data_IF_469592266880
#
_entry.id   IF_469592266880
#
_cell.length_a   1.000
_cell.length_b   1.000
_cell.length_c   1.000
_cell.angle_alpha   90.00
_cell.angle_beta   90.00
_cell.angle_gamma   90.00
#
_symmetry.space_group_name_H-M   'P 1'
#
loop_
_entity.id
_entity.type
_entity.pdbx_description
1 polymer ?
#
# COMPACT_ATOMS: atom_id res chain seq x y z
N UNK A 1 -10.42 -12.74 29.25
CA UNK A 1 -11.35 -13.12 27.34
C UNK A 1 -11.08 -11.70 27.34
N UNK A 2 -10.22 -11.13 26.00
CA UNK A 2 -9.68 -10.14 25.92
C UNK A 2 -10.23 -9.90 24.43
N UNK A 3 -11.09 -8.81 24.58
CA UNK A 3 -11.89 -7.83 23.23
C UNK A 3 -11.33 -7.84 21.95
N UNK A 4 -12.38 -8.23 20.97
CA UNK A 4 -11.20 -7.98 19.32
C UNK A 4 -11.31 -6.99 18.99
N UNK A 5 -11.52 -5.65 19.73
CA UNK A 5 -11.16 -4.40 19.14
C UNK A 5 -10.06 -3.57 19.97
N UNK A 6 -9.32 -4.35 20.39
CA UNK A 6 -7.83 -3.80 21.36
C UNK A 6 -6.37 -4.50 20.27
N UNK A 7 -7.04 -5.02 19.07
CA UNK A 7 -5.76 -5.66 18.03
C UNK A 7 -5.14 -4.57 17.07
N UNK A 8 -5.00 -3.38 17.83
CA UNK A 8 -4.88 -2.48 16.77
C UNK A 8 -3.40 -1.78 17.38
N UNK A 9 -2.64 -2.46 18.21
CA UNK A 9 -1.07 -1.54 18.44
C UNK A 9 -0.18 -2.81 18.44
N UNK A 10 1.09 -2.65 17.76
CA UNK A 10 2.08 -3.17 17.53
C UNK A 10 2.84 -3.13 18.45
N UNK A 11 2.81 -3.02 19.97
CA UNK A 11 2.91 -3.03 20.87
C UNK A 11 2.72 -3.77 22.02
N UNK A 12 1.63 -4.38 21.74
CA UNK A 12 0.50 -5.92 22.24
C UNK A 12 1.18 -6.51 21.65
N UNK A 13 0.83 -6.91 20.14
CA UNK A 13 2.08 -8.16 19.65
C UNK A 13 3.43 -8.05 20.28
N UNK A 14 3.98 -7.25 20.13
CA UNK A 14 5.67 -7.29 20.96
C UNK A 14 5.51 -7.68 22.14
N UNK A 15 4.55 -7.28 23.06
CA UNK A 15 4.16 -7.87 24.60
C UNK A 15 3.39 -9.14 24.74
N UNK A 16 2.94 -9.64 23.32
CA UNK A 16 2.59 -11.25 23.64
C UNK A 16 3.61 -12.12 23.27
N UNK A 17 4.56 -11.74 22.91
CA UNK A 17 5.54 -11.96 22.18
C UNK A 17 7.15 -12.35 23.22
N UNK A 18 7.01 -11.14 24.00
CA UNK A 18 7.71 -11.36 25.25
C UNK A 18 8.26 -12.85 26.18
N UNK A 19 6.69 -13.33 26.41
CA UNK A 19 6.68 -14.73 26.96
C UNK A 19 7.99 -16.18 26.43
N UNK A 20 7.25 -15.95 24.65
CA UNK A 20 8.11 -16.83 23.99
C UNK A 20 9.81 -16.68 23.72
N UNK A 21 9.78 -15.72 23.37
CA UNK A 21 11.35 -15.07 23.38
C UNK A 21 11.88 -14.38 24.03
N UNK A 22 11.48 -13.90 25.28
CA UNK A 22 12.09 -13.06 26.28
C UNK A 22 12.37 -11.50 26.50
N UNK A 23 13.09 -10.90 26.54
CA UNK A 23 13.47 -9.27 27.13
C UNK A 23 14.04 -8.93 25.63
N UNK A 24 14.45 -9.34 24.76
CA UNK A 24 15.11 -9.11 23.67
C UNK A 24 14.51 -9.47 22.70
N UNK A 25 13.00 -9.99 22.52
CA UNK A 25 11.97 -10.31 21.65
C UNK A 25 11.19 -9.21 20.98
N UNK A 26 10.72 -7.98 22.34
CA UNK A 26 10.56 -6.75 21.91
C UNK A 26 11.36 -5.98 20.45
N UNK A 27 12.95 -5.63 21.31
CA UNK A 27 13.71 -5.01 20.34
C UNK A 27 14.18 -5.52 18.89
N UNK A 28 13.79 -6.67 18.51
CA UNK A 28 14.33 -7.38 17.50
C UNK A 28 12.60 -7.32 16.68
N UNK A 29 11.82 -7.84 17.49
CA UNK A 29 10.24 -7.40 17.06
C UNK A 29 10.56 -6.06 16.10
N UNK A 30 10.26 -5.29 17.08
CA UNK A 30 10.23 -3.68 16.59
C UNK A 30 11.11 -3.12 15.28
N UNK A 31 12.52 -3.54 15.78
CA UNK A 31 13.04 -3.75 15.03
C UNK A 31 12.70 -4.02 12.90
N UNK A 32 12.24 -5.27 13.09
CA UNK A 32 11.63 -6.29 12.01
C UNK A 32 10.74 -5.27 11.79
N UNK A 33 9.75 -4.75 12.40
CA UNK A 33 8.50 -4.03 12.19
C UNK A 33 9.10 -2.82 11.62
N UNK A 34 9.99 -2.25 11.92
CA UNK A 34 10.22 -0.93 11.40
C UNK A 34 11.42 -1.21 10.39
N UNK A 35 12.06 -1.89 10.01
CA UNK A 35 12.33 -2.62 9.03
C UNK A 35 11.65 -2.93 7.70
N UNK A 36 10.53 -3.58 8.13
CA UNK A 36 9.78 -3.84 7.56
C UNK A 36 8.81 -2.92 6.47
N UNK A 37 7.94 -1.52 7.60
CA UNK A 37 7.67 -0.28 7.21
C UNK A 37 8.44 0.84 6.12
N UNK A 38 9.57 0.95 6.93
CA UNK A 38 10.63 1.64 5.68
C UNK A 38 10.61 1.23 4.44
N UNK A 39 10.95 -0.61 4.23
CA UNK A 39 11.28 -0.68 2.95
C UNK A 39 10.04 -0.57 2.28
N UNK A 40 8.82 -0.97 2.29
CA UNK A 40 7.42 -1.00 1.98
C UNK A 40 7.09 0.75 1.96
N UNK A 41 7.46 1.46 2.46
CA UNK A 41 7.42 2.85 2.57
C UNK A 41 7.79 3.33 1.39
N UNK A 42 9.16 3.70 1.22
CA UNK A 42 10.09 3.69 0.27
C UNK A 42 10.07 2.52 -0.75
N UNK A 43 9.23 1.92 -1.00
CA UNK A 43 9.21 0.85 -2.83
C UNK A 43 7.37 1.76 -2.99
N UNK A 44 6.87 2.04 -2.17
CA UNK A 44 5.39 2.21 -2.64
C UNK A 44 5.80 4.28 -2.93
N UNK A 45 6.84 5.06 -2.22
CA UNK A 45 7.11 6.49 -2.50
C UNK A 45 7.91 6.10 -4.16
N UNK A 46 8.54 4.99 -4.29
CA UNK A 46 9.36 4.84 -5.67
C UNK A 46 8.26 4.76 -6.85
N UNK A 47 7.47 3.96 -6.67
CA UNK A 47 6.46 3.48 -7.66
C UNK A 47 5.33 4.77 -7.97
N UNK A 48 5.19 5.31 -6.53
CA UNK A 48 4.40 6.64 -7.05
C UNK A 48 4.31 8.01 -7.66
N UNK A 49 6.41 7.98 -7.21
CA UNK A 49 7.23 9.17 -7.95
C UNK A 49 7.17 8.42 -9.66
N UNK A 50 7.73 7.40 -9.78
CA UNK A 50 8.08 7.06 -11.16
C UNK A 50 6.80 7.18 -12.25
N UNK A 51 5.26 6.63 -11.42
CA UNK A 51 4.46 6.48 -12.15
C UNK A 51 3.60 8.22 -12.52
N UNK A 52 3.97 9.25 -11.28
CA UNK A 52 3.59 10.55 -11.45
C UNK A 52 4.99 11.00 -12.46
N UNK A 53 5.53 11.07 -12.58
CA UNK A 53 7.04 11.16 -13.51
C UNK A 53 6.37 10.81 -15.50
N UNK A 54 6.00 9.49 -14.91
CA UNK A 54 5.54 8.79 -16.81
C UNK A 54 4.20 9.82 -17.07
N UNK A 55 2.97 9.88 -15.66
CA UNK A 55 1.97 10.77 -16.39
C UNK A 55 2.21 11.82 -16.80
N UNK A 56 3.37 12.92 -16.30
CA UNK A 56 3.71 14.30 -16.85
C UNK A 56 4.42 13.89 -17.76
N UNK A 57 4.95 12.84 -18.74
CA UNK A 57 5.61 12.81 -19.66
C UNK A 57 6.86 13.26 -19.52
N UNK A 58 7.71 13.29 -18.03
CA UNK A 58 9.12 13.17 -17.71
C UNK A 58 9.62 12.11 -17.91
N UNK A 59 11.09 11.97 -18.34
CA UNK A 59 12.05 11.16 -18.39
C UNK A 59 12.08 9.83 -17.37
N UNK A 60 11.08 8.99 -17.85
CA UNK A 60 10.69 8.09 -16.79
C UNK A 60 12.07 7.13 -16.18
N UNK A 61 13.18 6.97 -16.96
CA UNK A 61 14.40 6.33 -16.40
C UNK A 61 14.58 6.38 -14.90
N UNK A 62 14.62 4.78 -13.93
CA UNK A 62 14.68 5.10 -12.84
C UNK A 62 16.11 6.19 -11.96
N UNK A 63 16.90 6.36 -13.10
CA UNK A 63 17.72 6.70 -12.88
C UNK A 63 17.67 8.61 -12.89
N UNK A 64 17.02 9.08 -13.39
CA UNK A 64 16.59 10.38 -13.80
C UNK A 64 16.89 11.16 -12.82
N UNK A 65 17.23 12.24 -12.52
CA UNK A 65 16.83 13.51 -11.65
C UNK A 65 15.94 13.88 -11.22
N UNK A 66 14.71 13.37 -12.55
CA UNK A 66 13.47 13.31 -12.11
C UNK A 66 12.32 12.39 -11.07
N UNK A 67 12.58 10.86 -11.65
CA UNK A 67 12.33 10.13 -10.19
C UNK A 67 12.95 10.28 -9.03
N UNK A 68 13.96 10.70 -8.96
CA UNK A 68 14.37 11.04 -7.89
C UNK A 68 13.78 12.33 -6.68
N UNK A 69 13.59 12.94 -7.34
CA UNK A 69 13.15 14.55 -7.03
C UNK A 69 11.69 14.02 -6.58
N UNK A 70 11.09 13.12 -7.95
CA UNK A 70 9.76 13.23 -7.13
C UNK A 70 9.52 12.38 -5.84
N UNK A 71 10.47 11.04 -5.55
CA UNK A 71 10.47 10.15 -4.47
C UNK A 71 11.12 11.07 -3.30
N UNK A 72 12.21 11.89 -3.02
CA UNK A 72 12.41 12.89 -2.65
C UNK A 72 10.95 13.59 -2.16
N UNK A 73 10.30 14.33 -2.92
CA UNK A 73 8.82 15.07 -2.50
C UNK A 73 7.66 14.11 -1.71
N UNK A 74 7.91 13.29 -2.35
CA UNK A 74 7.06 11.32 -1.73
C UNK A 74 6.95 11.71 -0.11
N UNK A 75 8.44 11.54 -0.13
CA UNK A 75 9.39 11.39 1.12
C UNK A 75 8.57 12.13 2.33
N UNK A 76 9.20 13.87 1.76
CA UNK A 76 8.95 14.65 2.18
C UNK A 76 7.36 14.97 2.78
N UNK A 77 6.69 15.07 2.24
CA UNK A 77 5.13 14.77 1.99
C UNK A 77 4.51 13.64 3.29
N UNK A 78 5.18 12.43 2.90
CA UNK A 78 5.03 11.47 3.84
C UNK A 78 5.26 12.02 5.68
N UNK A 79 6.65 12.52 5.65
CA UNK A 79 7.38 13.07 6.86
C UNK A 79 6.10 14.00 7.16
N UNK A 80 5.69 15.12 6.53
CA UNK A 80 4.39 16.19 6.74
C UNK A 80 3.40 15.60 7.20
N UNK A 81 2.64 14.91 6.65
CA UNK A 81 1.84 14.12 7.02
C UNK A 81 1.76 13.16 8.71
N UNK A 82 2.38 12.54 8.28
CA UNK A 82 2.79 11.99 9.68
C UNK A 82 2.95 12.72 10.38
N UNK A 83 4.37 14.17 10.48
CA UNK A 83 4.26 15.21 11.75
C UNK A 83 3.18 15.83 11.71
N UNK A 84 1.81 16.23 11.16
CA UNK A 84 1.19 16.91 11.17
C UNK A 84 -0.19 15.77 12.33
N UNK A 85 -0.40 14.67 11.74
CA UNK A 85 -1.34 12.88 12.83
C UNK A 85 -0.73 13.21 13.93
N UNK A 86 0.52 13.63 14.70
CA UNK A 86 1.12 13.56 15.74
C UNK A 86 0.39 15.00 16.62
N UNK A 87 0.67 15.82 15.72
CA UNK A 87 0.36 17.42 16.17
C UNK A 87 -0.95 17.42 16.58
N UNK A 88 -2.40 16.46 15.89
CA UNK A 88 -3.10 17.07 15.83
C UNK A 88 -4.09 15.91 16.80
N UNK A 89 -2.67 14.85 17.40
CA UNK A 89 -4.18 13.74 17.84
C UNK A 89 -4.79 13.09 17.11
N UNK A 90 -5.39 13.02 16.13
CA UNK A 90 -6.13 12.29 14.95
C UNK A 90 -5.80 10.44 15.34
N UNK A 91 -6.25 9.84 15.69
CA UNK A 91 -6.34 8.27 15.41
C UNK A 91 -5.50 7.80 13.89
N UNK A 92 -4.66 7.23 14.15
CA UNK A 92 -3.25 6.80 12.85
C UNK A 92 -3.83 5.65 12.36
N UNK A 93 -4.79 5.42 12.68
CA UNK A 93 -5.91 3.69 12.44
C UNK A 93 -6.48 4.16 11.46
N UNK A 94 -7.62 5.37 11.45
CA UNK A 94 -8.45 5.91 10.80
C UNK A 94 -7.82 6.51 9.25
N UNK A 95 -6.54 7.09 9.49
CA UNK A 95 -6.51 8.06 8.40
C UNK A 95 -5.49 6.93 7.45
N UNK A 96 -4.86 5.59 8.20
CA UNK A 96 -4.60 4.19 7.33
C UNK A 96 -5.90 3.83 6.85
N UNK A 97 -7.04 3.78 7.40
CA UNK A 97 -8.22 3.02 6.68
C UNK A 97 -8.40 3.46 5.49
N UNK A 98 -8.33 5.32 5.55
CA UNK A 98 -8.86 6.31 4.42
C UNK A 98 -7.73 6.12 3.21
N UNK A 99 -6.57 5.94 3.42
CA UNK A 99 -5.59 5.42 2.78
C UNK A 99 -5.66 4.00 1.98
N UNK A 100 -5.92 3.65 2.67
CA UNK A 100 -6.45 1.72 2.23
C UNK A 100 -7.28 1.93 1.19
N UNK A 101 -8.44 2.41 1.63
CA UNK A 101 -9.93 2.60 1.01
C UNK A 101 -9.75 3.13 -0.31
N UNK A 102 -8.72 4.45 -0.26
CA UNK A 102 -8.22 4.97 -1.27
C UNK A 102 -7.71 4.21 -2.44
N UNK A 103 -6.56 3.51 -2.24
CA UNK A 103 -6.18 2.36 -2.81
C UNK A 103 -6.76 1.21 -3.63
N UNK A 104 -7.94 0.63 -2.92
CA UNK A 104 -8.77 -0.21 -3.13
C UNK A 104 -9.99 0.17 -4.30
N UNK A 105 -9.79 1.80 -4.10
CA UNK A 105 -10.98 2.21 -4.94
C UNK A 105 -9.85 2.44 -6.61
N UNK A 106 -8.92 2.61 -6.40
CA UNK A 106 -8.01 2.57 -7.72
C UNK A 106 -7.75 1.13 -8.40
N UNK A 107 -7.34 0.13 -7.64
CA UNK A 107 -6.94 -1.44 -8.37
C UNK A 107 -7.95 -1.28 -9.41
N UNK A 108 -9.71 -1.24 -9.04
CA UNK A 108 -9.99 -1.87 -10.83
C UNK A 108 -10.26 -1.01 -11.59
N UNK A 109 -9.58 0.28 -11.38
CA UNK A 109 -9.18 0.93 -12.30
C UNK A 109 -8.57 0.90 -13.86
N UNK A 110 -7.37 0.36 -12.44
CA UNK A 110 -5.79 -0.03 -13.11
C UNK A 110 -6.21 -1.69 -13.62
N UNK A 111 -7.16 -2.15 -13.15
CA UNK A 111 -7.03 -3.92 -13.49
C UNK A 111 -8.17 -3.30 -15.16
N UNK A 112 -9.07 -2.33 -15.43
CA UNK A 112 -9.60 -2.42 -16.60
C UNK A 112 -8.30 -2.02 -17.59
N UNK A 113 -8.02 -1.21 -17.31
CA UNK A 113 -6.66 -0.51 -18.15
C UNK A 113 -5.59 -1.90 -18.62
N UNK A 114 -5.21 -2.72 -17.63
CA UNK A 114 -4.05 -4.03 -18.32
C UNK A 114 -5.10 -4.71 -19.01
N UNK A 115 -6.18 -5.09 -18.36
CA UNK A 115 -7.38 -5.87 -19.74
C UNK A 115 -7.39 -5.37 -20.69
N UNK A 116 -7.65 -3.78 -21.37
CA UNK A 116 -7.32 -3.49 -22.05
C UNK A 116 -6.67 -3.03 -22.83
N UNK A 117 -5.80 -2.90 -22.64
CA UNK A 117 -4.11 -3.30 -22.44
C UNK A 117 -3.96 -4.84 -23.77
N UNK A 118 -3.90 -5.36 -22.85
CA UNK A 118 -4.01 -7.01 -23.46
C UNK A 118 -4.94 -7.25 -24.23
N UNK A 119 -5.65 -6.42 -24.67
CA UNK A 119 -7.14 -7.10 -26.02
C UNK A 119 -6.30 -6.12 -26.94
N UNK A 120 -5.33 -4.85 -26.86
CA UNK A 120 -4.56 -4.61 -28.31
C UNK A 120 -3.13 -5.03 -28.33
N UNK A 121 -2.39 -5.78 -27.69
CA UNK A 121 -1.60 -6.47 -28.30
C UNK A 121 -1.65 -7.48 -29.24
N UNK A 122 -0.47 -6.83 -30.20
CA UNK A 122 -0.17 -7.91 -31.48
C UNK A 122 0.10 -9.15 -31.24
N UNK A 123 0.71 -9.33 -30.22
CA UNK A 123 0.93 -10.63 -29.69
C UNK A 123 0.10 -12.00 -29.89
N UNK A 124 -0.21 -13.11 -29.94
CA UNK A 124 -0.97 -14.04 -29.31
C UNK A 124 -0.74 -14.50 -28.33
N UNK A 125 -1.57 -13.93 -27.28
CA UNK A 125 -2.17 -14.23 -25.47
C UNK A 125 -2.61 -15.38 -25.67
N UNK A 126 -2.25 -16.32 -24.64
CA UNK A 126 -2.57 -17.57 -23.94
C UNK A 126 -3.91 -17.35 -23.93
N UNK A 127 -4.72 -18.35 -24.16
CA UNK A 127 -6.56 -18.29 -23.46
C UNK A 127 -6.35 -18.12 -22.15
N UNK A 128 -5.39 -19.07 -21.31
CA UNK A 128 -5.39 -19.22 -20.20
C UNK A 128 -4.94 -17.48 -19.10
N UNK A 129 -4.27 -16.78 -20.08
CA UNK A 129 -3.33 -15.43 -19.18
C UNK A 129 -4.62 -15.00 -19.90
N UNK A 130 -5.80 -14.82 -20.69
CA UNK A 130 -6.56 -13.90 -20.77
C UNK A 130 -8.17 -14.23 -19.75
N UNK A 131 -8.19 -15.89 -19.50
CA UNK A 131 -8.83 -16.24 -18.48
C UNK A 131 -8.50 -15.10 -17.29
N UNK A 132 -7.44 -15.76 -16.81
CA UNK A 132 -6.71 -15.26 -15.50
C UNK A 132 -6.71 -13.70 -14.99
N UNK A 133 -6.85 -13.05 -16.38
CA UNK A 133 -7.14 -11.66 -16.25
C UNK A 133 -8.22 -11.33 -16.12
N UNK A 134 -9.85 -12.03 -16.63
CA UNK A 134 -11.14 -11.57 -16.64
C UNK A 134 -11.24 -12.11 -14.87
N UNK A 135 -10.62 -13.22 -15.06
CA UNK A 135 -10.97 -13.96 -13.39
C UNK A 135 -10.54 -12.88 -12.54
N UNK A 136 -9.02 -12.32 -12.70
CA UNK A 136 -8.16 -11.32 -11.80
C UNK A 136 -9.38 -10.04 -11.11
N UNK A 137 -9.95 -9.48 -12.50
CA UNK A 137 -10.83 -8.43 -13.07
C UNK A 137 -11.72 -8.43 -11.97
N UNK A 138 -12.87 -9.76 -12.04
CA UNK A 138 -13.72 -10.10 -10.98
C UNK A 138 -13.36 -10.19 -9.59
N UNK A 139 -12.44 -10.79 -9.20
CA UNK A 139 -12.00 -10.60 -7.99
C UNK A 139 -11.43 -9.28 -7.61
N UNK A 140 -10.75 -8.54 -8.18
CA UNK A 140 -10.60 -6.69 -7.54
C UNK A 140 -12.13 -6.33 -7.35
N UNK A 141 -12.80 -6.42 -8.54
CA UNK A 141 -14.05 -5.53 -8.33
C UNK A 141 -15.00 -6.49 -6.75
N UNK A 142 -14.71 -7.79 -6.83
CA UNK A 142 -15.65 -7.86 -5.75
C UNK A 142 -14.59 -7.87 -4.35
N UNK A 143 -13.83 -7.45 -4.58
CA UNK A 143 -12.83 -7.45 -3.00
C UNK A 143 -12.99 -5.37 -2.79
N UNK A 144 -12.95 -4.70 -4.01
CA UNK A 144 -13.37 -3.22 -3.74
C UNK A 144 -14.98 -3.41 -3.15
N UNK A 145 -16.02 -3.52 -3.41
CA UNK A 145 -17.16 -3.92 -3.38
C UNK A 145 -17.36 -4.47 -1.08
N UNK A 146 -16.48 -5.45 -1.43
CA UNK A 146 -16.57 -6.15 -0.02
C UNK A 146 -16.26 -4.98 1.27
N UNK A 147 -15.00 -4.00 0.86
CA UNK A 147 -13.96 -3.17 1.67
C UNK A 147 -15.09 -1.95 1.67
N UNK A 148 -15.81 -1.62 0.49
CA UNK A 148 -16.40 -0.14 0.49
C UNK A 148 -17.64 -0.59 1.41
N UNK A 149 -18.58 -1.58 1.42
CA UNK A 149 -19.67 -2.37 2.26
C UNK A 149 -19.39 -2.17 3.63
N UNK A 150 -17.73 -2.79 4.04
CA UNK A 150 -17.35 -2.85 5.37
C UNK A 150 -17.11 -1.32 5.70
N UNK A 151 -16.81 -0.65 5.05
CA UNK A 151 -16.53 1.11 5.38
C UNK A 151 -18.18 1.94 5.95
N UNK A 152 -18.76 1.19 5.44
CA UNK A 152 -20.48 1.77 5.40
C UNK A 152 -21.24 1.21 6.31
N UNK A 153 -20.78 -0.07 6.86
CA UNK A 153 -21.77 -0.84 7.42
C UNK A 153 -20.99 -0.85 9.04
#
# INVERSE_FOLDING_TARGET
MIQPSELTDASMVAMSLEPLFGTWAKIVFSLGIFAGAASSFLVNALIGGVVFCDAIGLSSKMSSASVRTSTIVALLLGWIVASTVTLTGIDLVSFIVIAQALTVLCFPILAIVIVWQLQKLTVRVPIAIKVLCWLGLVVVIALSARTLWGLVS
#
